data_IF_885346316063
#
_entry.id   IF_885346316063
#
_cell.length_a   1.000
_cell.length_b   1.000
_cell.length_c   1.000
_cell.angle_alpha   90.00
_cell.angle_beta   90.00
_cell.angle_gamma   90.00
#
_symmetry.space_group_name_H-M   'P 1'
#
loop_
_entity.id
_entity.type
_entity.pdbx_description
1 polymer ?
#
# COMPACT_ATOMS: atom_id res chain seq x y z
N UNK A 1 8.63 -4.22 14.31
CA UNK A 1 7.51 -3.24 15.30
C UNK A 1 6.99 -1.81 14.32
N UNK A 2 5.64 -1.51 14.37
CA UNK A 2 5.01 -0.82 13.39
C UNK A 2 5.43 0.66 14.29
N UNK A 3 5.39 1.69 13.52
CA UNK A 3 4.94 3.15 13.74
C UNK A 3 4.86 3.98 13.21
N UNK A 4 4.56 5.07 13.70
CA UNK A 4 4.32 5.86 12.83
C UNK A 4 5.47 6.66 11.62
N UNK A 5 5.15 7.03 10.36
CA UNK A 5 6.30 7.81 9.70
C UNK A 5 6.49 8.90 10.22
N UNK A 6 7.87 9.57 10.07
CA UNK A 6 7.90 10.95 10.01
C UNK A 6 8.15 11.63 9.03
N UNK A 7 8.01 12.79 8.76
CA UNK A 7 7.57 13.73 7.69
C UNK A 7 8.99 13.55 6.56
N UNK A 8 10.54 13.46 7.48
CA UNK A 8 11.95 13.43 6.84
C UNK A 8 11.74 11.73 6.38
N UNK A 9 10.92 10.85 6.52
CA UNK A 9 11.26 9.37 5.98
C UNK A 9 10.64 9.53 4.38
N UNK A 10 9.59 10.40 3.83
CA UNK A 10 9.16 10.71 2.17
C UNK A 10 9.91 10.09 1.65
N UNK A 11 11.45 10.29 0.99
CA UNK A 11 12.38 9.70 0.36
C UNK A 11 12.76 8.37 0.54
N UNK A 12 12.59 7.82 1.55
CA UNK A 12 12.99 6.38 1.95
C UNK A 12 11.66 5.45 1.54
N UNK A 13 10.12 6.04 2.04
CA UNK A 13 8.98 5.34 1.60
C UNK A 13 9.31 5.33 0.25
N UNK A 14 9.07 6.32 -0.49
CA UNK A 14 9.29 6.40 -1.90
C UNK A 14 10.04 5.43 -2.75
N UNK A 15 11.28 5.52 -2.13
CA UNK A 15 12.31 4.32 -2.79
C UNK A 15 11.67 2.77 -2.30
N UNK A 16 10.79 3.05 -1.01
CA UNK A 16 10.41 1.45 -0.75
C UNK A 16 9.12 0.95 -2.11
N UNK A 17 8.53 1.89 -2.00
CA UNK A 17 7.48 1.76 -3.11
C UNK A 17 7.87 1.84 -4.86
N UNK A 18 9.02 2.15 -4.93
CA UNK A 18 9.38 1.99 -6.89
C UNK A 18 10.24 0.61 -6.08
N UNK A 19 10.87 0.35 -5.45
CA UNK A 19 11.22 -1.40 -5.30
C UNK A 19 10.38 -2.03 -5.25
N UNK A 20 9.41 -2.41 -4.57
CA UNK A 20 8.32 -2.41 -4.74
C UNK A 20 7.63 -3.29 -5.75
N UNK A 21 7.29 -2.27 -6.75
CA UNK A 21 6.50 -1.96 -7.93
C UNK A 21 7.68 -3.43 -8.61
N UNK A 22 9.05 -2.80 -8.85
CA UNK A 22 9.66 -3.09 -9.69
C UNK A 22 10.01 -5.01 -9.59
N UNK A 23 9.91 -5.10 -8.64
CA UNK A 23 10.04 -6.99 -7.90
C UNK A 23 9.21 -7.58 -9.12
N UNK A 24 7.90 -7.49 -8.88
CA UNK A 24 6.81 -8.04 -10.30
C UNK A 24 7.43 -8.16 -11.62
N UNK A 25 8.59 -7.45 -12.31
CA UNK A 25 9.35 -7.55 -13.53
C UNK A 25 8.55 -6.69 -14.66
N UNK A 26 7.74 -5.42 -13.99
CA UNK A 26 7.39 -4.48 -15.04
C UNK A 26 8.05 -3.79 -16.11
N UNK A 27 7.72 -3.44 -17.12
CA UNK A 27 8.79 -2.95 -18.46
C UNK A 27 9.53 -1.13 -17.48
N UNK A 28 10.43 -0.96 -17.74
CA UNK A 28 11.39 -0.18 -17.14
C UNK A 28 10.74 1.32 -17.34
N UNK A 29 10.12 1.43 -18.63
CA UNK A 29 9.88 2.46 -18.92
C UNK A 29 7.91 2.58 -18.47
N UNK A 30 7.53 1.85 -17.68
CA UNK A 30 5.99 1.61 -17.15
C UNK A 30 6.48 1.95 -16.12
N UNK A 31 7.72 1.49 -15.12
CA UNK A 31 8.00 1.96 -13.80
C UNK A 31 8.32 3.80 -13.53
N UNK A 32 8.67 4.15 -14.96
CA UNK A 32 8.95 5.55 -14.81
C UNK A 32 7.40 6.54 -14.79
N UNK A 33 6.76 5.58 -15.75
CA UNK A 33 6.10 6.38 -15.43
C UNK A 33 4.80 6.40 -14.43
N UNK A 34 5.26 5.82 -13.49
CA UNK A 34 4.54 5.57 -12.25
C UNK A 34 4.92 6.15 -11.07
N UNK A 35 6.52 6.72 -11.17
CA UNK A 35 6.91 7.50 -10.37
C UNK A 35 5.92 8.66 -9.76
N UNK A 36 5.38 9.47 -10.42
CA UNK A 36 4.59 10.14 -9.55
C UNK A 36 3.38 9.67 -8.89
N UNK A 37 2.76 8.42 -9.17
CA UNK A 37 2.16 7.84 -8.21
C UNK A 37 1.92 7.43 -7.33
N UNK A 38 3.71 6.54 -7.05
CA UNK A 38 4.68 6.12 -5.75
C UNK A 38 5.18 6.60 -4.96
N UNK A 39 5.49 8.42 -5.47
CA UNK A 39 5.78 9.02 -4.78
C UNK A 39 5.07 9.35 -3.70
N UNK A 40 6.10 9.23 -2.22
CA UNK A 40 4.98 9.85 -0.76
C UNK A 40 5.59 11.08 -0.64
N UNK A 41 5.40 12.52 -0.41
CA UNK A 41 5.71 13.46 0.00
C UNK A 41 5.66 13.50 1.47
N UNK A 42 6.53 14.61 2.05
CA UNK A 42 6.03 14.79 3.43
C UNK A 42 4.62 15.23 4.08
N UNK A 43 4.25 16.36 2.80
CA UNK A 43 2.48 16.77 3.41
C UNK A 43 1.41 15.07 3.40
N UNK A 44 1.59 14.46 2.40
CA UNK A 44 1.00 13.34 2.77
C UNK A 44 1.17 12.46 3.88
N UNK A 45 2.56 12.11 4.46
CA UNK A 45 2.59 11.86 5.44
C UNK A 45 2.01 12.59 6.45
N UNK A 46 2.28 13.22 6.82
CA UNK A 46 1.23 14.25 7.62
C UNK A 46 -0.44 14.02 7.71
N UNK A 47 -0.87 14.27 5.87
CA UNK A 47 -2.25 14.35 6.26
C UNK A 47 -3.28 13.21 6.50
N UNK A 48 -2.51 11.87 6.00
CA UNK A 48 -2.62 10.75 6.38
C UNK A 48 -1.91 9.70 7.64
N UNK A 49 -2.66 8.66 7.70
CA UNK A 49 -2.37 7.43 8.60
C UNK A 49 -1.59 6.67 7.72
N UNK A 50 0.12 7.00 8.09
CA UNK A 50 1.43 6.20 7.35
C UNK A 50 1.91 5.90 8.30
N UNK A 51 2.41 4.57 8.50
CA UNK A 51 3.09 3.89 9.58
C UNK A 51 3.79 2.95 8.66
N UNK A 52 5.17 2.67 9.38
CA UNK A 52 5.95 1.63 9.07
C UNK A 52 6.41 0.05 9.87
N UNK A 53 6.57 -0.54 9.27
CA UNK A 53 7.57 -1.44 10.06
C UNK A 53 9.18 -1.19 10.13
N UNK A 54 9.72 -1.42 10.89
CA UNK A 54 10.95 -1.37 11.22
C UNK A 54 11.75 -2.28 11.96
N UNK A 55 12.95 -2.82 11.62
CA UNK A 55 13.30 -3.98 12.54
C UNK A 55 15.08 -3.48 12.45
N UNK A 56 15.82 -3.13 13.45
CA UNK A 56 17.07 -2.96 13.80
C UNK A 56 17.53 -1.77 12.92
N UNK A 57 16.67 -0.66 12.96
CA UNK A 57 16.93 1.07 12.76
C UNK A 57 16.46 0.79 11.14
N UNK A 58 16.23 -0.42 10.20
CA UNK A 58 15.81 -0.56 9.26
C UNK A 58 14.45 -0.43 8.79
N UNK A 59 13.71 0.21 8.07
CA UNK A 59 12.30 -0.19 7.44
C UNK A 59 12.40 -0.62 6.49
N UNK A 60 11.37 -1.60 6.22
CA UNK A 60 11.13 -3.05 6.03
C UNK A 60 9.82 -2.88 4.91
N UNK A 61 9.23 -2.20 5.55
CA UNK A 61 7.43 -1.86 4.71
C UNK A 61 6.85 -0.47 5.59
N UNK A 62 5.83 -0.10 4.80
CA UNK A 62 4.88 0.31 4.98
C UNK A 62 3.99 0.56 4.82
N UNK A 63 2.50 1.42 5.27
CA UNK A 63 0.99 1.56 4.76
C UNK A 63 1.08 2.50 4.74
N UNK A 64 -0.12 3.40 3.55
CA UNK A 64 -0.67 4.47 3.99
C UNK A 64 -2.24 4.30 4.21
N UNK A 65 -2.59 4.73 4.92
CA UNK A 65 -4.23 4.85 5.45
C UNK A 65 -4.98 6.09 5.30
N UNK A 66 -5.62 6.15 3.91
CA UNK A 66 -6.30 7.57 4.12
C UNK A 66 -8.36 7.60 4.48
N UNK A 67 -8.40 8.46 5.31
CA UNK A 67 -9.74 8.40 5.53
C UNK A 67 -10.82 9.44 4.83
N UNK A 68 -12.01 8.81 4.58
CA UNK A 68 -13.12 9.68 3.98
C UNK A 68 -14.34 9.65 4.39
N UNK A 69 -14.59 10.09 5.09
CA UNK A 69 -15.97 10.17 5.99
C UNK A 69 -16.05 8.80 6.68
N UNK A 70 -16.94 7.83 6.17
CA UNK A 70 -17.45 6.56 7.55
C UNK A 70 -16.29 5.36 6.56
N UNK A 71 -15.36 5.76 5.35
CA UNK A 71 -14.48 4.41 4.78
C UNK A 71 -13.11 4.90 5.02
N UNK A 72 -12.00 4.60 4.45
CA UNK A 72 -11.06 4.47 4.49
C UNK A 72 -10.13 3.72 3.09
N UNK A 73 -9.37 4.33 2.77
CA UNK A 73 -8.94 3.58 1.30
C UNK A 73 -7.13 3.22 2.02
N UNK A 74 -6.84 1.97 1.62
CA UNK A 74 -5.74 1.62 1.54
C UNK A 74 -4.76 1.95 0.34
N UNK A 75 -4.45 3.11 0.60
CA UNK A 75 -3.82 3.95 -0.60
C UNK A 75 -1.96 3.18 -1.05
N UNK A 76 -1.53 3.06 -0.38
CA UNK A 76 -0.33 2.51 -0.44
C UNK A 76 0.03 1.06 0.50
N UNK A 77 0.40 -0.03 0.51
CA UNK A 77 0.97 -0.86 1.24
C UNK A 77 2.37 -1.71 0.31
N UNK A 78 3.10 -1.81 0.86
CA UNK A 78 4.67 -1.86 0.14
C UNK A 78 5.53 -2.37 1.14
N UNK A 79 6.06 -3.64 0.63
CA UNK A 79 7.13 -3.99 1.60
C UNK A 79 8.33 -4.57 0.33
N UNK A 80 9.53 -4.32 1.46
CA UNK A 80 10.68 -4.23 0.31
C UNK A 80 11.12 -5.53 0.33
N UNK A 81 11.51 -6.11 -1.36
CA UNK A 81 11.51 -7.20 -1.71
C UNK A 81 12.60 -8.50 -1.63
N UNK A 82 13.26 -7.86 -0.57
CA UNK A 82 14.35 -8.77 0.31
C UNK A 82 13.79 -9.52 1.57
N UNK A 83 12.64 -8.67 1.90
CA UNK A 83 11.74 -9.12 3.02
C UNK A 83 10.15 -9.70 2.41
N UNK A 84 9.72 -9.80 1.38
CA UNK A 84 8.89 -10.44 1.10
C UNK A 84 8.63 -12.15 1.04
N UNK A 85 7.39 -12.56 2.09
CA UNK A 85 7.13 -13.53 2.45
C UNK A 85 7.55 -14.19 3.51
N UNK A 86 8.36 -12.88 4.31
CA UNK A 86 8.33 -13.28 6.13
C UNK A 86 7.80 -12.52 7.06
N UNK A 87 6.50 -12.20 6.46
CA UNK A 87 5.27 -12.05 7.02
C UNK A 87 5.27 -10.23 7.35
N UNK A 88 6.12 -9.51 6.73
CA UNK A 88 5.99 -8.08 7.45
C UNK A 88 4.36 -7.57 6.34
N UNK A 89 3.93 -7.85 5.24
CA UNK A 89 2.89 -7.59 4.69
C UNK A 89 1.94 -7.95 5.51
N UNK A 90 1.75 -9.02 6.30
CA UNK A 90 0.84 -9.48 6.98
C UNK A 90 0.60 -8.27 8.17
N UNK A 91 1.97 -8.06 8.87
CA UNK A 91 1.67 -6.96 10.36
C UNK A 91 1.32 -6.06 10.10
N UNK A 92 1.74 -5.97 8.37
CA UNK A 92 0.95 -4.19 8.50
C UNK A 92 -0.16 -3.99 8.04
N UNK A 93 -0.81 -5.05 7.31
CA UNK A 93 -1.99 -5.72 6.64
C UNK A 93 -2.98 -5.15 8.41
N UNK A 94 -2.32 -6.08 8.84
CA UNK A 94 -3.93 -6.21 10.40
C UNK A 94 -3.52 -4.91 11.16
N UNK A 95 -2.16 -4.30 11.58
CA UNK A 95 -1.88 -3.12 11.96
C UNK A 95 -3.10 -1.91 11.08
N UNK A 96 -3.18 -2.09 9.86
CA UNK A 96 -4.13 -0.99 9.34
C UNK A 96 -5.67 -1.74 9.25
N UNK A 97 -5.97 -2.26 9.84
CA UNK A 97 -7.57 -3.22 9.79
C UNK A 97 -7.56 -2.70 11.18
N UNK A 98 -6.85 -2.88 12.44
CA UNK A 98 -6.65 -2.53 13.60
C UNK A 98 -7.10 -0.97 14.05
N UNK A 99 -6.55 -0.61 13.11
CA UNK A 99 -6.16 1.10 13.22
C UNK A 99 -7.44 1.67 12.36
N UNK A 100 -7.95 1.70 11.50
CA UNK A 100 -9.62 1.70 10.80
C UNK A 100 -10.61 1.12 11.72
N UNK A 101 -10.46 0.06 12.47
CA UNK A 101 -11.52 -0.55 13.43
C UNK A 101 -11.59 1.45 15.01
N UNK A 102 -10.02 1.63 15.17
CA UNK A 102 -9.97 2.46 16.21
C UNK A 102 -10.51 3.93 15.28
N UNK A 103 -10.80 4.05 14.55
CA UNK A 103 -11.17 5.34 13.83
C UNK A 103 -12.73 5.22 13.24
N UNK A 104 -12.83 4.22 13.83
CA UNK A 104 -14.50 3.77 13.79
C UNK A 104 -15.06 4.57 11.93
N UNK A 105 -13.80 3.42 11.11
CA UNK A 105 -14.84 3.59 9.88
C UNK A 105 -15.39 2.02 9.36
N UNK A 106 -16.43 1.61 8.90
CA UNK A 106 -17.40 0.92 8.87
C UNK A 106 -16.31 -0.13 7.63
N UNK A 107 -15.44 0.09 6.45
CA UNK A 107 -14.66 -0.72 5.52
C UNK A 107 -13.83 -0.07 5.25
N UNK A 108 -13.06 -1.32 4.67
CA UNK A 108 -11.29 -0.67 3.67
C UNK A 108 -11.06 -1.22 2.96
N UNK A 109 -11.20 0.35 1.70
CA UNK A 109 -11.05 -0.47 0.01
C UNK A 109 -9.78 -0.44 -0.23
N UNK A 110 -9.50 -0.92 -1.11
CA UNK A 110 -7.99 -0.43 -2.46
C UNK A 110 -8.47 -1.38 -3.30
N UNK A 111 -7.22 -0.88 -4.33
CA UNK A 111 -6.94 -1.34 -5.63
C UNK A 111 -5.78 -1.79 -5.41
N UNK A 112 -5.95 -3.48 -5.88
CA UNK A 112 -4.90 -4.39 -6.01
C UNK A 112 -3.78 -4.42 -7.05
N UNK A 113 -3.01 -4.49 -7.20
CA UNK A 113 -2.12 -5.17 -7.77
C UNK A 113 -2.54 -6.51 -8.18
N UNK A 114 -2.19 -6.81 -9.50
CA UNK A 114 -2.71 -8.21 -9.85
C UNK A 114 -2.06 -9.27 -8.93
N UNK A 115 -0.90 -8.87 -8.57
CA UNK A 115 0.42 -9.81 -8.22
C UNK A 115 0.11 -9.94 -6.83
N UNK A 116 -0.84 -8.89 -6.18
CA UNK A 116 -1.05 -9.00 -4.71
C UNK A 116 -2.15 -9.21 -4.51
N UNK A 117 -3.45 -9.81 -5.88
CA UNK A 117 -4.56 -9.98 -5.25
C UNK A 117 -5.48 -10.92 -4.04
N UNK A 118 -4.21 -11.85 -4.56
CA UNK A 118 -4.16 -13.05 -3.66
C UNK A 118 -4.14 -13.15 -1.92
N UNK A 119 -3.06 -12.38 -2.05
CA UNK A 119 -2.58 -11.94 -0.69
C UNK A 119 -3.79 -11.04 0.25
N UNK A 120 -4.43 -10.14 -0.53
CA UNK A 120 -5.80 -9.31 0.26
C UNK A 120 -6.69 -10.71 0.48
N UNK A 121 -7.35 -11.43 -0.38
CA UNK A 121 -7.95 -12.47 -0.39
C UNK A 121 -8.00 -12.88 0.74
N UNK A 122 -6.90 -13.37 0.71
CA UNK A 122 -6.13 -14.72 2.21
C UNK A 122 -6.18 -13.92 3.39
N UNK A 123 -5.80 -12.48 3.25
CA UNK A 123 -6.42 -11.40 4.74
C UNK A 123 -7.91 -11.20 5.29
N UNK A 124 -8.65 -11.83 3.87
CA UNK A 124 -10.17 -11.23 4.13
C UNK A 124 -10.75 -10.40 3.16
N UNK A 125 -10.51 -9.49 2.77
CA UNK A 125 -10.36 -8.82 1.41
C UNK A 125 -11.09 -9.22 0.42
N UNK A 126 -12.51 -9.33 -0.11
CA UNK A 126 -13.38 -9.62 -1.34
C UNK A 126 -13.41 -8.35 -2.47
N UNK A 127 -12.93 -8.93 -3.81
CA UNK A 127 -13.16 -7.92 -4.93
C UNK A 127 -14.82 -7.95 -5.00
N UNK A 128 -14.96 -6.26 -5.14
CA UNK A 128 -16.08 -5.44 -5.36
C UNK A 128 -15.98 -4.88 -6.81
N UNK A 129 -15.36 -4.58 -7.28
CA UNK A 129 -15.54 -4.27 -8.73
C UNK A 129 -13.87 -4.44 -9.45
N UNK A 130 -13.96 -3.25 -10.47
CA UNK A 130 -12.58 -3.10 -11.18
C UNK A 130 -12.15 -1.98 -11.54
N UNK A 131 -11.00 -1.29 -11.50
CA UNK A 131 -10.72 -0.24 -11.42
C UNK A 131 -9.69 -0.25 -13.48
N UNK A 132 -9.86 0.31 -13.80
CA UNK A 132 -9.46 0.58 -15.61
C UNK A 132 -8.12 1.60 -15.57
N UNK A 133 -6.88 1.06 -15.60
CA UNK A 133 -6.00 2.59 -16.14
C UNK A 133 -5.35 1.64 -17.30
N UNK A 134 -4.46 3.04 -17.46
CA UNK A 134 -3.38 2.61 -18.95
C UNK A 134 -2.50 2.79 -18.61
N UNK A 135 -1.55 2.14 -19.30
CA UNK A 135 0.02 3.04 -19.57
C UNK A 135 0.56 2.47 -20.69
N UNK A 136 0.93 3.53 -21.40
CA UNK A 136 1.54 3.22 -22.82
C UNK A 136 0.72 2.73 -23.85
N UNK A 137 -0.45 2.83 -23.45
CA UNK A 137 -1.19 2.42 -24.61
C UNK A 137 -2.03 0.67 -24.37
N UNK A 138 -1.41 0.59 -23.13
CA UNK A 138 -2.02 -0.76 -22.85
C UNK A 138 -3.17 -0.55 -21.69
N UNK A 139 -3.90 -1.17 -21.86
CA UNK A 139 -5.34 -1.24 -21.07
C UNK A 139 -4.83 -2.09 -19.54
N UNK A 140 -4.71 -1.61 -18.64
CA UNK A 140 -4.81 -2.63 -17.37
C UNK A 140 -6.38 -2.51 -16.40
N UNK A 141 -6.40 -3.77 -15.96
CA UNK A 141 -7.75 -3.62 -15.26
C UNK A 141 -7.13 -4.50 -14.25
N UNK A 142 -7.65 -3.37 -13.16
CA UNK A 142 -7.31 -4.28 -11.60
C UNK A 142 -8.48 -4.32 -10.70
N UNK A 143 -8.29 -5.22 -9.73
CA UNK A 143 -9.23 -5.14 -8.62
C UNK A 143 -9.22 -4.28 -7.90
N UNK A 144 -10.74 -4.20 -7.85
CA UNK A 144 -11.13 -3.42 -7.03
C UNK A 144 -11.60 -4.37 -5.25
N UNK A 145 -11.00 -4.01 -4.14
CA UNK A 145 -11.49 -4.90 -3.10
C UNK A 145 -11.63 -4.10 -1.76
N UNK A 146 -12.49 -4.55 -1.36
CA UNK A 146 -13.10 -4.09 -0.20
C UNK A 146 -12.76 -5.56 1.24
N UNK A 147 -12.43 -5.07 3.01
CA UNK A 147 -12.58 -5.66 3.49
C UNK A 147 -13.57 -4.67 5.16
N UNK A 148 -14.76 -5.44 5.25
CA UNK A 148 -15.24 -4.92 6.09
C UNK A 148 -15.21 -4.98 7.37
N UNK A 149 -14.96 -3.79 8.11
CA UNK A 149 -14.49 -4.37 9.85
C UNK A 149 -15.44 -3.96 10.88
#
# INVERSE_FOLDING_TARGET
>A
MIRPATSDEASTLTQIALESKSYWGYPEHWLKRWEPELAISSEFIEKNYVFVFETGGEIRGFYALCINDSQAELEHMWVRPTYIGAGVGKELFLDAMERAARLNVGEVQLTADPNAAEFYKKMGAHQIGEARSEIDGQQRILPRMKIDI
#
